data_IF_379078151924
#
_entry.id   IF_379078151924
#
_cell.length_a   1.000
_cell.length_b   1.000
_cell.length_c   1.000
_cell.angle_alpha   90.00
_cell.angle_beta   90.00
_cell.angle_gamma   90.00
#
_symmetry.space_group_name_H-M   'P 1'
#
loop_
_entity.id
_entity.type
_entity.pdbx_description
1 polymer ?
#
# COMPACT_ATOMS: atom_id res chain seq x y z
N UNK A 1 11.83 -9.89 27.32
CA UNK A 1 12.45 -9.32 26.41
C UNK A 1 12.04 -8.21 26.92
N UNK A 2 12.70 -7.28 27.71
CA UNK A 2 12.31 -5.75 27.99
C UNK A 2 12.97 -5.16 27.45
N UNK A 3 11.85 -4.02 26.08
CA UNK A 3 12.02 -3.31 25.71
C UNK A 3 12.88 -1.87 26.36
N UNK A 4 14.50 -1.29 25.77
CA UNK A 4 14.40 -0.46 26.71
C UNK A 4 14.15 0.79 25.96
N UNK A 5 14.01 1.80 26.68
CA UNK A 5 13.43 3.40 25.99
C UNK A 5 14.38 3.55 25.57
N UNK A 6 14.11 4.11 24.22
CA UNK A 6 15.66 4.75 23.81
C UNK A 6 15.39 6.28 23.76
N UNK A 7 15.78 6.73 24.22
CA UNK A 7 15.56 8.33 24.70
C UNK A 7 16.54 8.90 23.49
N UNK A 8 15.94 10.07 22.82
CA UNK A 8 16.80 10.84 22.07
C UNK A 8 16.55 12.12 22.46
N UNK A 9 17.28 13.10 22.41
CA UNK A 9 17.74 14.25 22.81
C UNK A 9 16.97 15.17 21.82
N UNK A 10 16.28 16.29 22.38
CA UNK A 10 15.52 16.92 21.51
C UNK A 10 16.84 17.82 20.72
N UNK A 11 17.80 18.36 20.51
CA UNK A 11 18.74 18.59 19.52
C UNK A 11 19.01 17.74 18.34
N UNK A 12 19.15 16.11 19.20
CA UNK A 12 19.51 15.02 18.29
C UNK A 12 18.02 15.03 17.47
N UNK A 13 16.72 15.59 17.86
CA UNK A 13 15.80 14.97 17.11
C UNK A 13 15.78 16.37 16.24
N UNK A 14 16.21 17.68 16.28
CA UNK A 14 16.38 18.72 15.21
C UNK A 14 17.56 18.29 14.62
N UNK A 15 18.36 17.87 14.42
CA UNK A 15 19.29 17.66 13.65
C UNK A 15 19.15 16.18 12.95
N UNK A 16 18.07 15.68 13.61
CA UNK A 16 18.13 14.07 12.64
C UNK A 16 17.29 14.50 11.24
N UNK A 17 17.78 14.23 9.83
CA UNK A 17 16.62 14.77 9.12
C UNK A 17 15.54 13.07 9.16
N UNK A 18 14.41 14.12 9.57
CA UNK A 18 13.06 12.73 9.63
C UNK A 18 13.30 12.01 8.43
N UNK A 19 12.91 10.41 8.42
CA UNK A 19 12.77 9.57 7.38
C UNK A 19 11.73 10.08 6.67
N UNK A 20 11.91 9.88 5.22
CA UNK A 20 10.71 10.70 4.14
C UNK A 20 9.82 9.91 4.48
N UNK A 21 8.64 10.45 4.67
CA UNK A 21 7.29 9.21 4.44
C UNK A 21 7.37 8.38 2.82
N UNK A 22 7.86 7.54 2.95
CA UNK A 22 7.41 6.74 1.92
C UNK A 22 6.53 6.34 1.36
N UNK A 23 6.07 6.64 -0.06
CA UNK A 23 4.83 6.33 -0.54
C UNK A 23 4.90 5.38 -1.82
N UNK A 24 3.72 4.29 -1.54
CA UNK A 24 3.92 2.97 -2.45
C UNK A 24 3.56 3.60 -3.80
N UNK A 25 2.56 4.48 -3.87
CA UNK A 25 2.14 5.48 -4.80
C UNK A 25 1.90 7.10 -4.13
N UNK A 26 2.87 7.95 -5.12
CA UNK A 26 3.00 8.92 -4.62
C UNK A 26 1.83 9.93 -4.70
N UNK A 27 1.51 10.63 -2.76
CA UNK A 27 0.19 10.70 -2.78
C UNK A 27 -1.04 10.17 -2.72
N UNK A 28 -0.87 9.14 -2.88
CA UNK A 28 -1.99 8.34 -2.75
C UNK A 28 -2.06 7.29 -1.23
N UNK A 29 -0.97 6.47 -1.59
CA UNK A 29 -0.98 5.18 -0.78
C UNK A 29 0.54 5.61 0.41
N UNK A 30 -0.22 6.20 1.22
CA UNK A 30 1.71 6.15 2.37
C UNK A 30 1.99 4.51 2.89
N UNK A 31 3.79 4.77 3.04
CA UNK A 31 3.71 3.71 3.93
C UNK A 31 2.94 3.40 5.51
N UNK A 32 2.03 2.40 5.50
CA UNK A 32 1.34 2.19 6.60
C UNK A 32 -0.18 1.51 6.28
N UNK A 33 -0.91 1.47 7.17
CA UNK A 33 -2.41 0.99 6.83
C UNK A 33 -3.06 1.63 6.10
N UNK A 34 -3.55 1.24 4.86
CA UNK A 34 -4.32 2.08 3.84
C UNK A 34 -6.11 1.20 4.35
N UNK A 35 -7.04 1.95 4.69
CA UNK A 35 -8.32 1.43 4.57
C UNK A 35 -9.22 1.93 3.30
N UNK A 36 -9.66 1.06 2.77
CA UNK A 36 -10.27 1.58 1.63
C UNK A 36 -11.63 0.81 1.76
N UNK A 37 -12.81 2.28 2.24
CA UNK A 37 -14.05 1.65 2.12
C UNK A 37 -14.39 2.55 1.21
N UNK A 38 -16.13 1.99 0.98
CA UNK A 38 -17.15 2.68 -0.26
C UNK A 38 -18.10 1.72 -0.24
N UNK A 39 -19.08 1.52 -1.06
CA UNK A 39 -20.03 0.83 -1.55
C UNK A 39 -19.64 -0.38 -1.60
N UNK A 40 -20.85 -1.58 -1.30
CA UNK A 40 -20.98 -2.64 -1.91
C UNK A 40 -20.59 -2.69 -3.40
N UNK A 41 -19.88 -3.85 -3.95
CA UNK A 41 -20.28 -3.90 -5.64
C UNK A 41 -19.53 -2.95 -6.13
N UNK A 42 -19.26 -1.77 -5.96
CA UNK A 42 -18.18 -0.54 -6.64
C UNK A 42 -17.27 -0.86 -7.31
N UNK A 43 -16.74 -2.44 -7.32
CA UNK A 43 -15.66 -2.58 -7.92
C UNK A 43 -13.91 -1.97 -6.47
N UNK A 44 -14.19 -2.31 -5.52
CA UNK A 44 -13.27 -1.72 -3.99
C UNK A 44 -11.87 -3.07 -4.51
N UNK A 45 -12.76 -4.01 -4.50
CA UNK A 45 -11.33 -5.58 -4.65
C UNK A 45 -10.59 -5.57 -5.94
N UNK A 46 -11.69 -4.99 -6.90
CA UNK A 46 -10.84 -4.58 -8.59
C UNK A 46 -9.67 -3.90 -8.66
N UNK A 47 -10.39 -2.40 -7.58
CA UNK A 47 -9.15 -1.70 -7.48
C UNK A 47 -7.66 -2.01 -6.84
N UNK A 48 -8.23 -2.76 -5.52
CA UNK A 48 -7.38 -3.36 -4.62
C UNK A 48 -6.48 -4.53 -5.68
N UNK A 49 -6.41 -5.31 -6.34
CA UNK A 49 -6.06 -6.08 -7.25
C UNK A 49 -5.12 -5.30 -8.36
N UNK A 50 -6.15 -4.67 -8.68
CA UNK A 50 -5.45 -3.69 -9.99
C UNK A 50 -4.23 -3.14 -10.04
N UNK A 51 -4.43 -2.35 -8.38
CA UNK A 51 -3.31 -1.00 -8.23
C UNK A 51 -2.34 -2.22 -7.40
N UNK A 52 -2.56 -3.18 -7.17
CA UNK A 52 -1.27 -4.14 -6.36
C UNK A 52 -0.10 -4.54 -7.70
N UNK A 53 -1.47 -4.91 -8.92
CA UNK A 53 -0.25 -5.56 -9.93
C UNK A 53 0.09 -4.23 -10.31
N UNK A 54 0.02 -3.56 -10.50
CA UNK A 54 0.37 -1.88 -11.19
C UNK A 54 2.10 -1.30 -10.33
N UNK A 55 1.65 -1.98 -9.15
CA UNK A 55 3.15 -1.62 -8.48
C UNK A 55 3.96 -2.72 -8.39
N UNK A 56 3.83 -3.82 -8.73
CA UNK A 56 4.36 -4.98 -9.24
C UNK A 56 4.91 -4.98 -10.22
N UNK A 57 4.71 -4.17 -11.19
CA UNK A 57 5.06 -4.15 -12.25
C UNK A 57 6.03 -3.28 -12.44
N UNK A 58 5.84 -2.00 -11.16
CA UNK A 58 6.43 -0.89 -11.42
C UNK A 58 5.95 0.30 -12.19
N UNK A 59 4.31 0.49 -13.02
CA UNK A 59 3.65 1.15 -13.99
C UNK A 59 2.85 2.40 -12.94
N UNK A 60 3.33 3.75 -13.77
CA UNK A 60 2.84 4.52 -13.23
C UNK A 60 1.12 4.18 -12.66
N UNK A 61 0.47 4.55 -11.79
CA UNK A 61 -0.66 4.32 -11.18
C UNK A 61 -1.39 5.96 -11.48
N UNK A 62 -1.90 6.16 -12.38
CA UNK A 62 -2.85 7.26 -13.13
C UNK A 62 -2.03 8.43 -12.63
N UNK A 63 -0.76 8.14 -13.75
CA UNK A 63 0.42 9.35 -13.71
C UNK A 63 1.25 9.56 -12.48
N UNK A 64 0.55 9.08 -11.41
CA UNK A 64 1.84 9.20 -10.50
C UNK A 64 2.60 8.11 -10.50
N UNK A 65 4.32 8.52 -10.55
CA UNK A 65 5.39 7.66 -9.94
C UNK A 65 4.83 5.95 -9.08
N UNK A 66 5.16 5.33 -9.11
CA UNK A 66 5.04 4.15 -8.02
C UNK A 66 6.43 3.22 -7.87
N UNK A 67 6.54 3.32 -6.41
CA UNK A 67 7.32 2.51 -5.95
C UNK A 67 7.26 1.18 -6.35
N UNK A 68 8.24 0.34 -7.31
CA UNK A 68 8.27 -0.76 -7.80
C UNK A 68 8.61 -1.85 -6.47
N UNK A 69 7.32 -2.98 -6.12
CA UNK A 69 7.21 -3.61 -4.51
C UNK A 69 6.86 -4.56 -4.85
N UNK A 70 7.14 -5.64 -3.76
CA UNK A 70 6.48 -7.28 -4.06
C UNK A 70 5.00 -7.27 -3.36
N UNK A 71 4.09 -7.44 -3.91
CA UNK A 71 2.66 -7.07 -3.66
C UNK A 71 2.10 -8.51 -2.97
N UNK A 72 1.63 -8.37 -2.12
CA UNK A 72 0.49 -9.89 -1.48
C UNK A 72 -0.58 -9.41 -1.15
N UNK A 73 -1.15 -9.72 -2.48
CA UNK A 73 -3.15 -9.85 -2.16
C UNK A 73 -3.58 -10.87 -1.81
N UNK A 74 -4.08 -10.73 -0.30
CA UNK A 74 -4.94 -11.83 0.20
C UNK A 74 -6.38 -11.64 0.09
N UNK A 75 -7.50 -12.50 -0.56
CA UNK A 75 -8.60 -12.54 -0.14
C UNK A 75 -9.61 -13.60 0.31
N UNK A 76 -9.71 -13.53 1.68
CA UNK A 76 -10.30 -13.98 2.59
C UNK A 76 -12.01 -14.46 2.01
N UNK A 77 -12.74 -13.62 1.59
CA UNK A 77 -14.24 -13.79 1.16
C UNK A 77 -14.70 -13.86 -0.30
N UNK A 78 -13.71 -13.81 -1.06
CA UNK A 78 -14.40 -14.09 -2.56
C UNK A 78 -13.75 -15.48 -3.08
N UNK A 79 -14.56 -16.28 -3.54
CA UNK A 79 -14.17 -17.39 -4.26
C UNK A 79 -13.39 -17.53 -5.47
N UNK A 80 -12.34 -18.22 -5.51
CA UNK A 80 -11.36 -18.27 -6.47
C UNK A 80 -11.85 -18.11 -8.12
N UNK A 81 -12.86 -19.07 -8.51
CA UNK A 81 -13.84 -18.36 -9.73
C UNK A 81 -14.47 -16.99 -9.95
N UNK A 82 -14.76 -16.08 -9.12
CA UNK A 82 -15.07 -14.84 -9.42
C UNK A 82 -14.15 -14.07 -9.40
N UNK A 83 -12.89 -14.53 -9.19
CA UNK A 83 -11.96 -13.76 -9.19
C UNK A 83 -11.31 -13.84 -10.99
N UNK A 84 -11.57 -15.22 -10.95
CA UNK A 84 -11.26 -15.39 -12.82
C UNK A 84 -12.01 -15.20 -14.13
N UNK A 85 -13.38 -14.93 -13.21
CA UNK A 85 -14.39 -14.29 -14.35
C UNK A 85 -14.59 -12.79 -13.49
N UNK A 86 -14.49 -11.76 -12.98
CA UNK A 86 -14.43 -10.69 -12.79
C UNK A 86 -12.95 -10.06 -13.62
N UNK A 87 -12.11 -10.54 -13.23
CA UNK A 87 -10.67 -10.23 -13.74
C UNK A 87 -10.35 -10.50 -15.21
N UNK A 88 -10.84 -11.28 -15.67
CA UNK A 88 -10.19 -12.48 -16.67
C UNK A 88 -9.09 -12.25 -17.42
N UNK A 89 -8.52 -13.35 -15.82
CA UNK A 89 -6.91 -13.67 -15.55
C UNK A 89 -6.64 -14.99 -16.03
#
# INVERSE_FOLDING_TARGET
MKRKLVTVDAETLLATPMSKTMFIVDGLIPQGVNVLSGAAKIGKSWLMLWLGLQVSQGFSVWGMPTMHCDVLYLCLRIHKDELKTDFSI
#
